data_IF_777943818979
#
_entry.id   IF_777943818979
#
_cell.length_a   1.000
_cell.length_b   1.000
_cell.length_c   1.000
_cell.angle_alpha   90.00
_cell.angle_beta   90.00
_cell.angle_gamma   90.00
#
_symmetry.space_group_name_H-M   'P 1'
#
loop_
_entity.id
_entity.type
_entity.pdbx_description
1 polymer ?
#
# COMPACT_ATOMS: atom_id res chain seq x y z
N UNK A 1 -37.09 37.47 46.02
CA UNK A 1 -37.83 36.17 46.72
C UNK A 1 -37.51 35.42 45.76
N UNK A 2 -36.96 34.23 45.73
CA UNK A 2 -36.65 32.79 44.23
C UNK A 2 -37.40 32.02 45.07
N UNK A 3 -37.92 31.37 43.76
CA UNK A 3 -39.20 30.05 44.35
C UNK A 3 -38.38 28.71 44.16
N UNK A 4 -38.27 27.50 44.88
CA UNK A 4 -37.28 26.65 44.55
C UNK A 4 -38.01 25.70 43.87
N UNK A 5 -36.51 25.13 43.15
CA UNK A 5 -37.22 24.17 42.07
C UNK A 5 -37.37 22.97 42.51
N UNK A 6 -38.92 22.98 42.31
CA UNK A 6 -39.34 21.14 42.60
C UNK A 6 -38.74 19.57 42.01
N UNK A 7 -37.55 19.32 42.10
CA UNK A 7 -37.41 18.08 41.33
C UNK A 7 -38.71 17.01 41.23
N UNK A 8 -38.93 16.23 40.12
CA UNK A 8 -39.98 15.94 40.38
C UNK A 8 -39.18 14.34 40.39
N UNK A 9 -40.16 13.12 41.50
CA UNK A 9 -39.77 12.80 41.93
C UNK A 9 -39.75 10.88 41.08
N UNK A 10 -38.18 10.95 41.32
CA UNK A 10 -37.67 9.64 40.24
C UNK A 10 -38.66 8.20 40.67
N UNK A 11 -39.68 8.05 39.56
CA UNK A 11 -40.32 6.38 40.11
C UNK A 11 -39.21 5.76 40.09
N UNK A 12 -39.27 4.87 41.04
CA UNK A 12 -38.20 3.48 41.10
C UNK A 12 -38.99 2.43 40.08
N UNK A 13 -38.58 2.13 39.44
CA UNK A 13 -38.88 1.19 38.56
C UNK A 13 -39.57 -0.17 39.11
N UNK A 14 -40.22 -0.80 39.44
CA UNK A 14 -41.01 -1.92 39.75
C UNK A 14 -40.20 -3.33 39.78
N UNK A 15 -39.75 -4.23 40.73
CA UNK A 15 -39.19 -5.37 40.17
C UNK A 15 -39.42 -6.43 39.45
N UNK A 16 -41.22 -6.14 38.83
CA UNK A 16 -41.54 -6.83 37.28
C UNK A 16 -41.07 -6.11 36.04
N UNK A 17 -40.51 -4.62 36.12
CA UNK A 17 -39.88 -4.32 34.91
C UNK A 17 -38.73 -4.36 34.70
N UNK A 18 -37.76 -4.54 36.06
CA UNK A 18 -36.24 -5.28 36.18
C UNK A 18 -36.17 -6.71 35.69
N UNK A 19 -37.10 -7.36 36.22
CA UNK A 19 -37.33 -8.79 35.66
C UNK A 19 -37.20 -8.97 33.80
N UNK A 20 -38.34 -8.29 33.43
CA UNK A 20 -38.36 -8.22 32.14
C UNK A 20 -37.29 -7.12 31.05
N UNK A 21 -36.84 -6.31 31.72
CA UNK A 21 -35.15 -5.64 31.04
C UNK A 21 -33.96 -6.94 30.93
N UNK A 22 -34.35 -7.67 32.24
CA UNK A 22 -33.13 -8.57 32.34
C UNK A 22 -33.42 -10.02 31.46
N UNK A 23 -34.92 -10.05 31.19
CA UNK A 23 -35.03 -11.22 29.96
C UNK A 23 -35.25 -10.79 28.76
N UNK A 24 -34.80 -9.85 28.44
CA UNK A 24 -35.32 -9.12 27.05
C UNK A 24 -33.51 -8.78 27.02
N UNK A 25 -32.93 -8.49 27.19
CA UNK A 25 -31.17 -8.64 27.38
C UNK A 25 -30.52 -10.04 27.40
N UNK A 26 -30.94 -10.82 27.95
CA UNK A 26 -30.42 -12.21 27.84
C UNK A 26 -30.94 -13.07 26.35
N UNK A 27 -32.55 -12.74 26.28
CA UNK A 27 -32.58 -13.12 24.73
C UNK A 27 -31.89 -12.63 23.84
N UNK A 28 -31.48 -10.99 23.55
CA UNK A 28 -31.02 -10.52 22.82
C UNK A 28 -29.54 -11.12 22.85
N UNK A 29 -29.09 -11.49 23.44
CA UNK A 29 -27.70 -11.69 23.57
C UNK A 29 -27.32 -13.63 22.66
N UNK A 30 -28.48 -14.51 23.21
CA UNK A 30 -28.76 -15.25 23.20
C UNK A 30 -28.83 -15.28 21.24
N UNK A 31 -29.78 -14.70 20.91
CA UNK A 31 -29.92 -14.43 19.50
C UNK A 31 -29.15 -14.20 18.81
N UNK A 32 -28.03 -13.22 18.90
CA UNK A 32 -26.56 -12.41 18.86
C UNK A 32 -25.85 -14.38 18.51
N UNK A 33 -25.83 -14.78 19.50
CA UNK A 33 -24.85 -15.82 19.39
C UNK A 33 -25.67 -16.58 18.67
N UNK A 34 -26.30 -16.93 18.56
CA UNK A 34 -27.13 -18.55 17.13
C UNK A 34 -26.66 -18.06 16.27
N UNK A 35 -26.77 -16.34 16.17
CA UNK A 35 -26.51 -16.09 14.36
C UNK A 35 -25.33 -15.97 14.39
N UNK A 36 -24.12 -15.83 15.05
CA UNK A 36 -22.72 -16.16 14.75
C UNK A 36 -22.52 -17.80 14.59
N UNK A 37 -22.95 -18.26 15.64
CA UNK A 37 -22.88 -19.90 15.20
C UNK A 37 -23.19 -20.51 14.21
N UNK A 38 -24.42 -20.20 13.63
CA UNK A 38 -25.17 -20.10 12.50
C UNK A 38 -24.21 -19.87 10.95
N UNK A 39 -23.39 -18.63 11.45
CA UNK A 39 -22.42 -17.92 10.18
C UNK A 39 -21.38 -18.85 9.68
N UNK A 40 -21.19 -20.01 10.25
CA UNK A 40 -19.90 -20.64 9.44
C UNK A 40 -19.73 -20.58 7.72
N UNK A 41 -18.90 -19.82 7.46
CA UNK A 41 -18.88 -19.83 6.54
C UNK A 41 -18.07 -21.05 5.44
N UNK A 42 -18.48 -20.93 4.42
CA UNK A 42 -17.58 -22.03 3.00
C UNK A 42 -16.14 -21.79 3.56
N UNK A 43 -15.81 -23.33 3.34
CA UNK A 43 -14.48 -23.94 3.66
C UNK A 43 -13.90 -22.84 2.45
N UNK A 44 -12.66 -22.05 2.34
CA UNK A 44 -11.62 -21.85 1.40
C UNK A 44 -11.66 -22.43 0.88
N UNK A 45 -11.70 -22.20 -1.11
CA UNK A 45 -11.19 -23.32 -1.57
C UNK A 45 -9.42 -23.16 -1.71
N UNK A 46 -9.19 -24.75 -1.97
CA UNK A 46 -7.59 -24.84 -1.87
C UNK A 46 -6.61 -23.61 -2.63
N UNK A 47 -6.15 -23.25 -2.13
CA UNK A 47 -5.02 -22.14 -2.98
C UNK A 47 -4.51 -22.91 -3.58
N UNK A 48 -4.16 -22.59 -5.18
CA UNK A 48 -3.08 -23.32 -6.35
C UNK A 48 -1.90 -23.15 -5.54
N UNK A 49 -1.10 -24.67 -5.97
CA UNK A 49 0.24 -24.88 -5.68
C UNK A 49 0.95 -23.90 -6.67
N UNK A 50 2.54 -23.21 -5.66
CA UNK A 50 3.25 -22.31 -6.38
C UNK A 50 3.71 -23.06 -7.63
N UNK A 51 3.56 -22.78 -8.93
CA UNK A 51 4.21 -23.10 -9.88
C UNK A 51 5.37 -22.52 -10.40
N UNK A 52 6.70 -22.73 -10.03
CA UNK A 52 7.72 -21.98 -10.24
C UNK A 52 8.16 -22.03 -12.00
N UNK A 53 8.19 -20.58 -12.64
CA UNK A 53 8.32 -20.34 -13.87
C UNK A 53 9.94 -20.31 -14.59
N UNK A 54 10.65 -21.24 -14.83
CA UNK A 54 11.83 -21.27 -14.97
C UNK A 54 12.57 -20.66 -16.62
N UNK A 55 13.39 -19.13 -16.27
CA UNK A 55 13.54 -18.73 -17.40
C UNK A 55 14.14 -19.12 -18.13
N UNK A 56 14.29 -19.61 -19.15
CA UNK A 56 15.38 -20.63 -20.25
C UNK A 56 15.78 -19.26 -20.84
N UNK A 57 16.81 -18.87 -20.81
CA UNK A 57 17.68 -18.10 -21.17
C UNK A 57 17.94 -18.67 -23.37
N UNK A 58 17.28 -17.76 -24.15
CA UNK A 58 16.95 -18.54 -25.16
C UNK A 58 18.40 -18.48 -25.95
N UNK A 59 18.83 -19.60 -26.94
CA UNK A 59 20.27 -19.84 -27.71
C UNK A 59 20.82 -17.82 -27.81
N UNK A 60 22.07 -17.97 -28.11
CA UNK A 60 22.40 -16.82 -28.32
C UNK A 60 22.18 -17.05 -30.54
N UNK A 61 22.02 -15.74 -30.62
CA UNK A 61 21.45 -15.29 -32.17
C UNK A 61 22.61 -15.89 -32.69
N UNK A 62 22.44 -16.65 -33.97
CA UNK A 62 23.19 -17.14 -34.95
C UNK A 62 24.48 -15.68 -35.58
N UNK A 63 25.55 -16.32 -35.71
CA UNK A 63 26.41 -14.91 -35.79
C UNK A 63 25.86 -14.42 -37.43
N UNK A 64 26.59 -13.08 -37.95
CA UNK A 64 25.73 -12.71 -39.09
C UNK A 64 26.88 -12.99 -39.97
N UNK A 65 25.86 -13.63 -41.05
CA UNK A 65 26.54 -14.19 -42.26
C UNK A 65 27.94 -13.03 -42.31
N UNK A 66 28.97 -14.14 -42.81
CA UNK A 66 30.31 -13.31 -43.50
C UNK A 66 29.87 -12.45 -44.45
N UNK A 67 30.68 -11.24 -44.52
CA UNK A 67 30.78 -9.88 -45.35
C UNK A 67 31.16 -10.87 -46.43
N UNK A 68 30.85 -10.41 -48.37
CA UNK A 68 30.72 -10.95 -49.35
C UNK A 68 32.54 -10.08 -49.16
N UNK A 69 33.49 -11.41 -49.51
CA UNK A 69 35.12 -11.38 -49.48
C UNK A 69 34.63 -10.03 -51.15
N UNK A 70 35.76 -9.01 -51.07
CA UNK A 70 35.64 -8.26 -51.96
C UNK A 70 36.72 -9.48 -53.20
N UNK A 71 36.23 -8.75 -54.70
CA UNK A 71 36.79 -10.02 -55.81
C UNK A 71 38.10 -9.84 -56.11
N UNK A 72 38.50 -11.04 -56.18
CA UNK A 72 39.81 -11.64 -56.50
C UNK A 72 40.14 -11.14 -57.71
N UNK A 73 41.63 -10.33 -58.15
CA UNK A 73 41.83 -9.98 -59.49
C UNK A 73 42.29 -11.38 -60.15
N UNK A 74 42.07 -11.13 -61.34
CA UNK A 74 41.62 -11.86 -62.50
C UNK A 74 43.25 -12.66 -62.26
N UNK A 75 42.97 -13.83 -63.13
CA UNK A 75 43.91 -14.64 -62.77
C UNK A 75 45.00 -15.09 -64.24
N UNK A 76 46.77 -15.32 -63.38
CA UNK A 76 47.73 -15.56 -64.96
C UNK A 76 47.80 -16.65 -64.53
N UNK A 77 48.05 -17.69 -65.82
CA UNK A 77 47.76 -19.02 -66.15
C UNK A 77 48.84 -20.05 -65.95
N UNK A 78 48.84 -21.28 -65.32
CA UNK A 78 49.82 -22.14 -65.51
C UNK A 78 50.71 -22.68 -65.25
N UNK A 79 51.56 -23.42 -64.13
CA UNK A 79 50.94 -25.05 -64.52
C UNK A 79 51.18 -26.00 -63.34
N UNK A 80 50.91 -27.02 -63.25
CA UNK A 80 51.35 -28.84 -63.09
C UNK A 80 50.77 -29.26 -61.58
N UNK A 81 50.35 -30.31 -61.74
CA UNK A 81 49.78 -30.93 -60.34
C UNK A 81 51.01 -31.93 -59.45
N UNK A 82 50.87 -31.94 -58.49
CA UNK A 82 51.50 -32.95 -57.49
C UNK A 82 50.40 -33.85 -56.37
N UNK A 83 50.58 -34.56 -56.92
CA UNK A 83 49.96 -36.15 -56.17
C UNK A 83 49.78 -35.80 -54.83
N UNK A 84 48.80 -36.44 -54.27
CA UNK A 84 48.81 -36.09 -52.76
C UNK A 84 49.07 -37.09 -51.66
N UNK A 85 49.96 -37.14 -50.69
CA UNK A 85 50.76 -37.56 -50.08
C UNK A 85 49.42 -37.54 -48.53
N UNK A 86 48.64 -39.10 -48.01
CA UNK A 86 48.35 -39.30 -46.83
C UNK A 86 48.22 -38.76 -45.67
N UNK A 87 47.73 -38.93 -45.16
CA UNK A 87 47.23 -37.68 -43.98
C UNK A 87 48.34 -38.61 -42.70
N UNK A 88 48.96 -37.17 -42.08
CA UNK A 88 49.65 -37.86 -40.87
C UNK A 88 48.60 -37.61 -39.36
N UNK A 89 48.91 -38.30 -38.58
CA UNK A 89 47.69 -38.48 -37.06
C UNK A 89 47.88 -37.00 -36.60
N UNK A 90 46.05 -37.09 -36.16
CA UNK A 90 46.06 -35.29 -35.98
C UNK A 90 46.92 -34.95 -34.23
N UNK A 91 47.69 -34.10 -34.52
CA UNK A 91 48.53 -33.31 -32.89
C UNK A 91 47.45 -33.17 -31.82
N UNK A 92 47.37 -33.21 -30.79
CA UNK A 92 46.80 -32.96 -29.71
C UNK A 92 46.50 -30.98 -29.57
N UNK A 93 45.12 -30.99 -29.12
CA UNK A 93 44.91 -29.62 -28.91
C UNK A 93 45.53 -28.96 -28.20
N UNK A 94 46.38 -27.84 -28.21
CA UNK A 94 45.98 -26.75 -27.00
C UNK A 94 45.48 -26.82 -25.79
N UNK A 95 46.22 -26.99 -24.56
CA UNK A 95 45.32 -26.54 -23.14
C UNK A 95 44.81 -25.12 -23.41
N UNK A 96 43.51 -24.93 -23.04
CA UNK A 96 43.00 -23.81 -22.81
C UNK A 96 43.83 -22.36 -22.17
N UNK A 97 44.11 -21.50 -22.61
CA UNK A 97 44.68 -20.22 -21.49
C UNK A 97 43.89 -20.38 -20.42
N UNK A 98 44.62 -20.21 -18.89
CA UNK A 98 43.74 -20.29 -17.88
C UNK A 98 43.79 -18.59 -17.78
N UNK A 99 42.86 -17.97 -17.83
CA UNK A 99 42.40 -16.78 -17.15
C UNK A 99 42.74 -16.54 -16.05
N UNK A 100 43.77 -15.62 -15.82
CA UNK A 100 44.20 -14.48 -14.81
C UNK A 100 43.26 -13.74 -14.56
N UNK A 101 42.78 -13.60 -13.05
CA UNK A 101 41.37 -12.65 -12.54
C UNK A 101 41.90 -11.44 -12.83
N UNK A 102 40.90 -11.07 -13.24
CA UNK A 102 41.36 -9.69 -13.02
C UNK A 102 41.03 -8.69 -11.78
N UNK A 103 41.94 -7.86 -11.60
CA UNK A 103 41.69 -7.37 -10.31
C UNK A 103 40.37 -6.47 -10.37
N UNK A 104 39.38 -6.98 -8.88
CA UNK A 104 38.82 -5.99 -8.63
C UNK A 104 38.48 -5.05 -8.43
N UNK A 105 37.52 -4.21 -9.82
CA UNK A 105 38.32 -2.63 -8.81
C UNK A 105 37.08 -2.46 -7.75
N UNK A 106 37.69 -1.87 -6.91
CA UNK A 106 37.52 -1.43 -5.64
C UNK A 106 36.20 0.00 -5.69
N UNK A 107 35.19 -0.22 -5.43
CA UNK A 107 34.45 0.96 -5.88
C UNK A 107 35.21 2.19 -4.73
N UNK A 108 35.33 3.56 -5.39
CA UNK A 108 35.52 4.81 -4.71
C UNK A 108 34.79 4.37 -3.45
N UNK A 109 36.21 4.82 -2.46
CA UNK A 109 35.53 4.91 -1.12
C UNK A 109 34.73 6.13 -1.24
N UNK A 110 33.28 6.82 -0.81
CA UNK A 110 32.39 7.41 -0.70
C UNK A 110 31.73 7.75 0.13
N UNK A 111 32.45 9.09 1.02
CA UNK A 111 32.17 9.37 2.54
C UNK A 111 30.68 8.92 2.67
N UNK A 112 29.84 8.82 3.43
CA UNK A 112 29.00 8.09 3.07
C UNK A 112 28.07 9.48 4.23
N UNK A 113 27.38 9.79 2.78
CA UNK A 113 26.58 11.42 3.70
C UNK A 113 25.95 11.20 4.66
N UNK A 114 26.13 12.16 5.77
CA UNK A 114 25.81 11.66 7.12
C UNK A 114 24.44 11.39 6.77
N UNK A 115 23.71 10.63 7.01
CA UNK A 115 22.52 10.36 7.84
C UNK A 115 21.55 11.07 8.73
N UNK A 116 20.98 11.64 8.46
CA UNK A 116 20.20 12.91 9.55
C UNK A 116 19.37 11.57 10.55
N UNK A 117 19.38 11.76 11.52
CA UNK A 117 18.76 11.44 12.69
C UNK A 117 17.48 11.00 12.11
N UNK A 118 17.01 10.36 11.74
CA UNK A 118 15.52 9.90 11.65
C UNK A 118 14.77 10.66 12.80
N UNK A 119 14.02 11.90 12.19
CA UNK A 119 13.32 12.74 12.98
C UNK A 119 12.17 12.09 14.07
N UNK A 120 12.30 11.79 15.18
CA UNK A 120 11.73 11.25 16.32
C UNK A 120 10.56 10.61 15.75
N UNK A 121 10.55 9.55 14.80
CA UNK A 121 9.35 9.61 14.65
C UNK A 121 7.93 8.82 15.32
N UNK A 122 6.63 9.76 14.87
CA UNK A 122 5.84 9.26 15.61
C UNK A 122 5.13 8.55 14.83
N UNK A 123 4.87 7.35 16.02
CA UNK A 123 4.10 6.16 15.61
C UNK A 123 2.63 5.99 15.01
N UNK A 124 1.99 5.34 14.40
CA UNK A 124 0.93 4.95 14.29
C UNK A 124 0.11 4.88 15.29
N UNK A 125 -1.23 5.70 15.60
CA UNK A 125 -2.28 5.02 16.95
C UNK A 125 -3.15 4.40 16.32
N UNK A 126 -3.77 3.43 17.45
CA UNK A 126 -4.90 2.82 16.26
C UNK A 126 -6.48 3.32 17.37
N UNK A 127 -6.96 4.29 16.13
CA UNK A 127 -8.41 5.02 16.98
C UNK A 127 -9.90 3.94 17.11
N UNK A 128 -10.30 4.17 18.29
CA UNK A 128 -11.60 3.37 18.60
C UNK A 128 -12.63 4.37 18.69
N UNK A 129 -13.81 3.77 18.53
CA UNK A 129 -14.83 4.29 18.36
C UNK A 129 -15.22 5.93 18.76
N UNK A 130 -14.82 6.21 20.05
CA UNK A 130 -15.02 7.26 20.85
C UNK A 130 -14.30 8.23 20.20
N UNK A 131 -12.99 8.06 19.63
CA UNK A 131 -11.91 9.23 18.71
C UNK A 131 -12.74 9.11 17.35
N UNK A 132 -13.48 8.55 17.11
CA UNK A 132 -13.88 8.73 15.71
C UNK A 132 -14.92 9.46 15.89
N UNK A 133 -15.70 10.11 17.37
CA UNK A 133 -16.62 10.68 16.63
C UNK A 133 -16.90 11.87 16.20
N UNK A 134 -17.47 11.97 15.05
CA UNK A 134 -17.64 13.26 14.42
C UNK A 134 -16.41 12.86 13.42
N UNK A 135 -15.77 12.03 12.91
CA UNK A 135 -15.31 12.20 12.10
C UNK A 135 -16.09 11.63 10.69
N UNK A 136 -15.26 12.49 9.64
CA UNK A 136 -15.76 11.73 8.16
C UNK A 136 -16.14 11.18 7.20
N UNK A 137 -16.60 10.44 6.98
CA UNK A 137 -17.04 9.38 6.42
C UNK A 137 -17.67 9.18 4.59
N UNK A 138 -16.92 8.28 4.03
CA UNK A 138 -18.20 8.83 2.68
C UNK A 138 -19.35 8.47 3.52
N UNK A 139 -20.26 9.60 2.81
CA UNK A 139 -21.46 9.96 2.74
C UNK A 139 -22.24 11.02 4.25
N UNK A 140 -21.12 11.08 4.98
CA UNK A 140 -21.21 12.27 5.97
C UNK A 140 -21.48 13.55 5.78
N UNK A 141 -20.82 13.93 4.64
CA UNK A 141 -20.54 15.31 4.05
C UNK A 141 -21.66 16.34 4.05
N UNK A 142 -21.68 17.26 5.42
CA UNK A 142 -22.59 18.83 4.98
C UNK A 142 -23.03 19.16 3.62
N UNK A 143 -24.49 18.80 3.32
CA UNK A 143 -24.79 19.33 1.95
C UNK A 143 -24.57 21.18 1.56
N UNK A 144 -24.22 21.30 0.69
CA UNK A 144 -24.61 22.74 0.01
C UNK A 144 -24.33 21.98 -1.70
N UNK A 145 -26.12 22.10 -2.19
CA UNK A 145 -26.06 22.96 -3.80
C UNK A 145 -26.40 22.02 -4.54
N UNK A 146 -27.24 21.92 -5.16
CA UNK A 146 -27.73 21.65 -6.46
C UNK A 146 -26.69 21.81 -7.72
N UNK A 147 -26.73 20.67 -8.95
CA UNK A 147 -26.04 21.28 -10.03
C UNK A 147 -24.60 20.15 -9.73
N UNK A 148 -24.27 19.24 -10.48
CA UNK A 148 -22.79 18.70 -10.74
C UNK A 148 -21.94 18.03 -9.51
N UNK A 149 -22.21 18.14 -8.39
CA UNK A 149 -21.52 17.72 -7.22
C UNK A 149 -20.88 16.61 -6.90
N UNK A 150 -20.68 15.94 -8.10
CA UNK A 150 -19.86 14.71 -7.92
C UNK A 150 -18.24 14.96 -8.18
N UNK A 151 -17.79 16.10 -8.17
CA UNK A 151 -16.47 16.70 -8.77
C UNK A 151 -15.45 16.57 -8.00
N UNK A 152 -15.54 16.63 -6.37
CA UNK A 152 -14.55 16.28 -5.29
C UNK A 152 -15.24 16.17 -3.99
N UNK A 153 -15.84 14.73 -4.32
CA UNK A 153 -16.14 13.87 -3.38
C UNK A 153 -14.74 13.06 -2.56
N UNK A 154 -13.53 13.96 -2.11
CA UNK A 154 -12.16 13.69 -2.40
C UNK A 154 -12.17 11.48 -0.90
N UNK A 155 -13.12 12.16 0.16
CA UNK A 155 -13.03 10.71 1.00
C UNK A 155 -13.66 9.69 0.16
N UNK A 156 -14.63 9.81 -1.21
CA UNK A 156 -15.35 8.86 -1.74
C UNK A 156 -13.78 8.24 -3.01
N UNK A 157 -13.02 9.24 -3.50
CA UNK A 157 -12.35 9.07 -4.74
C UNK A 157 -11.32 8.19 -3.71
N UNK A 158 -10.39 8.14 -2.69
CA UNK A 158 -9.86 8.10 -1.70
C UNK A 158 -10.19 6.48 -1.39
N UNK A 159 -11.20 6.28 -0.77
CA UNK A 159 -11.45 5.49 -0.55
C UNK A 159 -12.00 4.23 -1.50
N UNK A 160 -12.59 4.30 -2.97
CA UNK A 160 -12.60 3.67 -3.75
C UNK A 160 -11.44 3.36 -4.16
N UNK A 161 -10.44 4.10 -4.05
CA UNK A 161 -8.69 3.73 -4.96
C UNK A 161 -8.04 2.98 -3.98
N UNK A 162 -8.03 2.74 -2.70
CA UNK A 162 -7.82 2.33 -1.73
C UNK A 162 -8.32 0.84 -1.28
N UNK A 163 -9.36 0.98 -1.57
CA UNK A 163 -10.25 -0.58 -1.78
C UNK A 163 -9.75 -1.37 -2.92
N UNK A 164 -9.55 -1.30 -4.10
CA UNK A 164 -9.05 -1.56 -5.26
C UNK A 164 -7.98 -2.16 -5.52
N UNK A 165 -7.34 -1.39 -3.92
CA UNK A 165 -5.50 -1.68 -4.07
C UNK A 165 -5.46 -2.87 -3.05
N UNK A 166 -5.22 -4.55 -3.45
CA UNK A 166 -4.68 -5.28 -2.47
C UNK A 166 -3.55 -5.26 -1.86
N UNK A 167 -2.36 -4.32 -2.31
CA UNK A 167 -1.23 -4.53 -1.37
C UNK A 167 -1.57 -3.14 -0.23
N UNK A 168 -2.67 -2.52 -0.55
CA UNK A 168 -2.75 -1.39 0.96
C UNK A 168 -3.39 -2.48 2.17
N UNK A 169 -4.37 -3.31 1.18
CA UNK A 169 -5.05 -4.12 2.49
C UNK A 169 -3.73 -5.32 2.92
N UNK A 170 -3.07 -5.50 2.02
CA UNK A 170 -1.99 -6.79 3.12
C UNK A 170 -1.19 -6.01 3.79
N UNK A 171 -1.07 -4.82 3.71
CA UNK A 171 -0.12 -4.06 4.55
C UNK A 171 -0.69 -3.63 5.43
N UNK A 172 -1.86 -3.01 5.45
CA UNK A 172 -2.71 -3.15 7.21
C UNK A 172 -3.08 -4.10 7.74
N UNK A 173 -2.97 -5.10 7.29
CA UNK A 173 -3.37 -6.75 7.78
C UNK A 173 -1.98 -6.80 7.91
N UNK A 174 -0.61 -6.72 7.86
CA UNK A 174 0.29 -7.03 8.53
C UNK A 174 1.45 -6.12 9.26
N UNK A 175 0.27 -4.65 9.18
CA UNK A 175 1.74 -3.79 10.08
C UNK A 175 0.39 -3.76 11.74
N UNK A 176 -1.06 -3.62 11.40
CA UNK A 176 -1.86 -3.77 12.46
C UNK A 176 -3.40 -4.55 11.88
N UNK A 177 -2.87 -5.98 12.14
CA UNK A 177 -3.93 -7.34 12.15
C UNK A 177 -4.61 -7.59 13.30
N UNK A 178 -4.49 -6.50 15.03
CA UNK A 178 -5.13 -6.80 15.77
C UNK A 178 -5.91 -5.52 15.58
N UNK A 179 -5.69 -4.44 15.36
CA UNK A 179 -6.57 -3.64 14.92
C UNK A 179 -7.73 -3.39 14.01
N UNK A 180 -6.95 -4.21 12.86
CA UNK A 180 -7.99 -4.46 11.70
C UNK A 180 -9.26 -5.67 11.89
N UNK A 181 -8.78 -6.53 13.21
CA UNK A 181 -9.60 -7.75 13.38
C UNK A 181 -10.51 -7.18 15.12
N UNK A 182 -10.22 -6.16 15.09
CA UNK A 182 -10.80 -5.10 16.72
C UNK A 182 -11.59 -4.18 15.49
N UNK A 183 -11.57 -4.07 14.63
CA UNK A 183 -12.45 -2.73 13.84
C UNK A 183 -11.82 -1.63 13.63
N UNK A 184 -10.87 -1.59 14.68
CA UNK A 184 -9.86 0.41 15.14
C UNK A 184 -9.58 0.56 13.91
N UNK A 185 -9.70 2.43 13.61
CA UNK A 185 -8.91 3.00 12.31
C UNK A 185 -7.64 2.90 13.30
N UNK A 186 -6.18 2.89 11.80
CA UNK A 186 -4.78 3.18 12.27
C UNK A 186 -5.39 4.60 11.64
N UNK A 187 -4.83 5.40 12.44
CA UNK A 187 -4.21 6.43 12.39
C UNK A 187 -3.21 6.83 11.57
N UNK A 188 -2.82 6.95 10.26
CA UNK A 188 -1.71 7.56 9.67
C UNK A 188 -0.79 8.73 9.09
N UNK A 189 -1.79 9.91 9.74
CA UNK A 189 -1.34 11.07 8.95
C UNK A 189 -2.17 11.90 10.02
N UNK A 190 -1.50 13.25 10.81
CA UNK A 190 -2.35 14.17 11.57
C UNK A 190 -0.98 15.59 11.55
N UNK A 191 -1.40 15.96 10.20
CA UNK A 191 -0.43 17.30 10.09
C UNK A 191 1.15 16.89 9.47
N UNK A 192 1.92 15.01 10.11
CA UNK A 192 2.81 14.37 9.69
C UNK A 192 2.27 12.88 9.17
N UNK A 193 3.41 12.33 8.40
CA UNK A 193 3.10 10.80 8.30
C UNK A 193 3.72 9.81 9.24
N UNK A 194 2.41 9.12 10.11
CA UNK A 194 3.15 8.14 11.01
C UNK A 194 3.23 7.12 11.06
N UNK A 195 4.55 6.63 11.22
CA UNK A 195 4.97 4.90 10.86
C UNK A 195 4.48 3.85 12.05
N UNK A 196 4.36 2.67 11.60
CA UNK A 196 4.55 1.37 12.26
C UNK A 196 5.11 0.79 12.62
N UNK A 197 5.54 0.11 13.49
CA UNK A 197 6.73 -0.83 14.29
C UNK A 197 7.20 -1.40 13.04
N UNK A 198 7.81 -1.60 13.45
CA UNK A 198 9.10 -2.97 12.50
C UNK A 198 8.88 -2.60 10.94
N UNK A 199 9.85 -1.71 10.44
CA UNK A 199 9.62 -1.34 8.84
C UNK A 199 10.69 -1.71 8.24
N UNK A 200 11.32 -2.83 8.89
CA UNK A 200 12.11 -3.19 7.48
C UNK A 200 11.92 -3.59 6.36
N UNK A 201 10.91 -3.26 5.22
CA UNK A 201 10.06 -3.39 3.87
C UNK A 201 8.77 -3.35 4.02
N UNK A 202 8.79 -2.45 3.32
CA UNK A 202 7.39 -1.68 2.72
C UNK A 202 5.90 -1.89 3.50
N UNK A 203 5.93 -1.35 4.62
CA UNK A 203 4.96 -1.79 5.95
C UNK A 203 4.11 -0.75 5.08
N UNK A 204 3.70 0.46 6.24
CA UNK A 204 2.70 1.58 5.63
C UNK A 204 3.68 2.49 4.82
N UNK A 205 4.36 2.60 4.35
CA UNK A 205 4.74 3.22 3.13
C UNK A 205 4.37 2.99 1.83
N UNK A 206 3.73 1.99 1.64
CA UNK A 206 2.74 1.73 0.26
C UNK A 206 1.60 2.17 0.50
N UNK A 207 0.95 2.13 1.93
CA UNK A 207 -0.19 2.70 2.13
C UNK A 207 0.09 4.52 1.28
N UNK A 208 0.82 4.74 2.65
CA UNK A 208 1.49 6.41 2.29
C UNK A 208 1.63 6.85 0.83
N UNK A 209 2.19 6.09 0.12
CA UNK A 209 2.48 6.05 -1.30
C UNK A 209 0.93 6.28 -2.39
N UNK A 210 0.43 5.29 -1.93
CA UNK A 210 -0.73 5.25 -2.65
C UNK A 210 -1.52 6.21 -2.23
N UNK A 211 -1.89 6.45 -1.21
CA UNK A 211 -2.97 7.85 -0.72
C UNK A 211 -2.66 9.10 -1.34
N UNK A 212 -0.62 9.65 -1.45
CA UNK A 212 0.06 10.41 -2.27
C UNK A 212 -0.35 10.94 -3.38
N UNK A 213 -0.50 9.68 -4.60
CA UNK A 213 -0.50 9.28 -5.33
C UNK A 213 -1.98 9.39 -6.03
N UNK A 214 -3.34 8.65 -5.46
CA UNK A 214 -4.88 9.24 -5.76
C UNK A 214 -4.69 10.77 -5.45
N UNK A 215 -4.43 11.38 -4.12
CA UNK A 215 -4.53 12.38 -3.76
C UNK A 215 -3.72 13.63 -5.08
N UNK A 216 -2.77 13.15 -5.79
CA UNK A 216 -1.44 13.98 -6.25
C UNK A 216 -2.56 14.14 -7.72
N UNK A 217 -3.18 13.00 -8.04
CA UNK A 217 -3.66 13.35 -9.51
C UNK A 217 -5.01 13.63 -9.41
N UNK A 218 -5.82 14.37 -8.10
CA UNK A 218 -7.03 14.75 -8.19
C UNK A 218 -6.66 16.09 -8.42
N UNK A 219 -8.20 17.09 -9.03
CA UNK A 219 -7.61 18.38 -9.20
C UNK A 219 -7.59 19.27 -8.37
N UNK A 220 -6.69 20.53 -8.98
CA UNK A 220 -5.95 21.21 -7.86
C UNK A 220 -6.40 21.86 -7.26
N UNK A 221 -8.40 22.35 -7.57
CA UNK A 221 -9.14 22.59 -6.62
C UNK A 221 -9.65 21.51 -5.56
N UNK A 222 -10.16 20.66 -5.99
CA UNK A 222 -10.51 19.68 -4.92
C UNK A 222 -9.32 19.24 -3.87
N UNK A 223 -7.90 19.09 -4.27
CA UNK A 223 -6.95 19.12 -3.30
C UNK A 223 -7.34 20.11 -2.43
N UNK A 224 -7.29 21.60 -2.65
CA UNK A 224 -7.50 22.59 -1.91
C UNK A 224 -8.99 22.97 -0.87
N UNK A 225 -9.53 21.85 -1.16
CA UNK A 225 -10.59 22.15 -0.41
C UNK A 225 -10.03 21.12 1.23
N UNK A 226 -10.89 22.37 2.37
CA UNK A 226 -10.72 22.33 3.80
C UNK A 226 -11.56 21.65 3.93
N UNK A 227 -10.88 20.84 5.01
CA UNK A 227 -11.20 19.70 6.01
C UNK A 227 -11.22 20.01 7.45
N UNK A 228 -11.91 19.48 8.32
CA UNK A 228 -11.34 19.75 9.69
C UNK A 228 -11.78 18.07 9.85
N UNK A 229 -10.62 18.08 11.45
CA UNK A 229 -10.75 16.69 11.71
C UNK A 229 -10.39 15.77 11.15
N UNK A 230 -11.10 14.28 12.22
CA UNK A 230 -10.62 13.32 10.90
C UNK A 230 -11.35 12.72 10.08
N UNK A 231 -10.85 12.09 9.21
CA UNK A 231 -11.54 11.67 7.67
C UNK A 231 -11.19 9.92 7.94
N UNK A 232 -12.26 8.80 8.06
CA UNK A 232 -12.05 7.43 8.27
C UNK A 232 -12.55 7.43 6.88
N UNK A 233 -11.80 6.20 6.28
CA UNK A 233 -11.30 5.86 5.21
C UNK A 233 -11.89 4.06 5.23
N UNK A 234 -12.91 3.17 5.23
CA UNK A 234 -12.73 2.12 4.93
C UNK A 234 -12.65 1.05 4.03
N UNK A 235 -11.46 0.04 4.44
CA UNK A 235 -11.19 -0.96 2.87
C UNK A 235 -12.09 -1.75 2.56
N UNK A 236 -13.21 -2.60 3.40
CA UNK A 236 -14.06 -3.10 2.99
C UNK A 236 -15.19 -2.62 3.30
N UNK A 237 -16.45 -3.41 3.33
CA UNK A 237 -17.89 -3.67 3.33
C UNK A 237 -17.60 -4.56 4.53
N UNK A 238 -18.99 -3.69 5.75
CA UNK A 238 -19.50 -4.26 6.58
C UNK A 238 -18.55 -3.74 7.80
N UNK A 239 -19.66 -4.52 9.25
CA UNK A 239 -19.05 -4.17 9.90
C UNK A 239 -17.50 -4.58 10.49
N UNK A 240 -16.39 -3.89 11.58
CA UNK A 240 -15.55 -4.38 11.50
C UNK A 240 -14.11 -4.24 10.21
N UNK A 241 -14.51 -3.44 9.29
CA UNK A 241 -14.06 -3.22 8.02
C UNK A 241 -12.63 -2.57 8.45
N UNK A 242 -11.68 -2.67 7.75
CA UNK A 242 -10.20 -2.42 8.42
C UNK A 242 -10.93 -0.85 7.89
N UNK A 243 -10.00 0.25 8.75
CA UNK A 243 -10.18 1.30 8.73
C UNK A 243 -8.42 2.24 8.90
N UNK A 244 -8.57 3.55 7.96
CA UNK A 244 -7.84 4.02 8.26
C UNK A 244 -7.87 5.46 8.77
N UNK A 245 -7.47 6.43 9.03
CA UNK A 245 -7.68 7.70 10.07
C UNK A 245 -6.73 8.65 9.30
N UNK A 246 -6.89 9.76 8.63
CA UNK A 246 -6.66 10.89 8.31
C UNK A 246 -6.98 11.85 8.67
N UNK A 247 -6.27 13.38 8.97
CA UNK A 247 -6.97 14.22 9.83
C UNK A 247 -5.75 15.32 11.24
N UNK A 248 -6.37 16.51 10.64
CA UNK A 248 -6.01 17.19 12.08
C UNK A 248 -7.15 18.18 12.04
N UNK A 249 -6.88 19.15 13.15
CA UNK A 249 -7.83 20.14 13.03
C UNK A 249 -8.36 21.04 12.55
N UNK A 250 -7.54 21.24 11.36
CA UNK A 250 -7.75 21.85 10.38
C UNK A 250 -6.26 21.98 9.08
N UNK A 251 -7.26 21.32 7.92
CA UNK A 251 -6.45 20.53 6.94
C UNK A 251 -6.93 20.90 5.21
N UNK A 252 -5.97 20.56 4.30
CA UNK A 252 -7.09 20.73 2.81
C UNK A 252 -5.86 19.25 2.50
N UNK A 253 -6.56 18.57 1.56
CA UNK A 253 -6.23 17.37 0.64
C UNK A 253 -4.79 17.49 -0.02
N UNK A 254 -4.26 18.54 -0.18
CA UNK A 254 -3.02 18.99 -0.85
C UNK A 254 -1.96 18.66 0.44
N UNK A 255 -2.08 18.96 2.02
CA UNK A 255 -0.97 19.23 2.82
C UNK A 255 -1.01 17.63 3.04
N UNK A 256 -1.69 16.08 2.66
CA UNK A 256 -0.81 15.28 2.46
C UNK A 256 0.56 14.75 1.31
N UNK A 257 0.56 15.67 0.45
CA UNK A 257 1.44 15.81 -0.69
C UNK A 257 2.57 16.02 -0.19
N UNK A 258 3.05 17.01 1.19
CA UNK A 258 4.02 17.49 1.89
C UNK A 258 4.69 16.66 2.67
N UNK A 259 6.18 16.74 2.68
CA UNK A 259 6.70 16.01 4.17
C UNK A 259 6.69 17.04 4.92
N UNK A 260 7.25 16.37 6.42
CA UNK A 260 7.25 18.00 7.91
C UNK A 260 8.29 18.52 6.84
N UNK A 261 7.35 20.26 6.94
CA UNK A 261 8.42 21.43 6.97
C UNK A 261 8.83 21.46 5.81
N UNK A 262 8.04 21.18 4.49
CA UNK A 262 8.33 21.66 2.72
C UNK A 262 6.93 22.52 2.70
N UNK A 263 6.17 22.72 3.29
CA UNK A 263 4.94 23.46 2.91
C UNK A 263 5.70 25.35 2.45
N UNK A 264 5.39 25.30 1.32
CA UNK A 264 6.12 26.83 0.43
C UNK A 264 5.28 27.87 2.10
N UNK A 265 5.57 28.68 2.28
CA UNK A 265 5.00 29.61 3.06
C UNK A 265 3.77 30.12 1.81
N UNK A 266 2.56 30.60 2.57
CA UNK A 266 1.47 31.06 1.72
C UNK A 266 1.51 32.42 1.86
N UNK A 267 1.91 32.91 0.64
CA UNK A 267 2.18 34.81 0.51
C UNK A 267 0.06 35.30 0.86
N UNK A 268 0.56 35.74 2.24
CA UNK A 268 -0.71 36.64 2.52
C UNK A 268 -1.26 37.91 1.54
#
# INVERSE_FOLDING_TARGET
>A
MPRPLIDPPRRRPSRATKLAAGLFSAGAHAAVLAAVMLSQGDPRPPEPEPFAVDLIQPPPPPPPPPEPKPPAPEPRPDSKPARPPSPAPPKPDPKPPTRTARPAVRPPDVEPLPATPADTTMMAAELGEAELAGATTVGAGSGNGSGDGASCDMVRRLQAALRRNPRVRSALASAHGEAAASGKAVLIWNGKWLQSPNQVGRGLAGVREAIIMEVGFAPAACRANPMRGLVVVSLADGPGAPRLALGDASWRWSDLLFAPGTRPPTRG
#
